data_IF_282699421696
#
_entry.id   IF_282699421696
#
_cell.length_a   1.000
_cell.length_b   1.000
_cell.length_c   1.000
_cell.angle_alpha   90.00
_cell.angle_beta   90.00
_cell.angle_gamma   90.00
#
_symmetry.space_group_name_H-M   'P 1'
#
loop_
_entity.id
_entity.type
_entity.pdbx_description
1 polymer ?
#
# COMPACT_ATOMS: atom_id res chain seq x y z
N UNK A 1 4.98 0.79 -12.06
CA UNK A 1 4.77 1.87 -10.74
C UNK A 1 3.81 2.00 -10.75
N UNK A 2 3.04 2.99 -11.07
CA UNK A 2 1.99 3.60 -10.67
C UNK A 2 0.36 2.64 -10.45
N UNK A 3 0.46 1.54 -11.20
CA UNK A 3 -0.56 0.39 -11.57
C UNK A 3 -0.25 -0.18 -10.32
N UNK A 4 1.02 -0.46 -9.87
CA UNK A 4 1.51 -1.61 -8.25
C UNK A 4 0.59 -0.38 -7.53
N UNK A 5 0.99 0.52 -7.27
CA UNK A 5 0.70 2.01 -6.25
C UNK A 5 -0.88 2.02 -5.81
N UNK A 6 -1.60 1.96 -7.33
CA UNK A 6 -2.72 2.24 -6.95
C UNK A 6 -3.90 0.42 -6.78
N UNK A 7 -3.19 -0.65 -7.60
CA UNK A 7 -4.10 -1.45 -6.49
C UNK A 7 -3.58 -2.05 -5.16
N UNK A 8 -2.14 -1.51 -4.56
CA UNK A 8 -2.00 -1.54 -3.84
C UNK A 8 -3.00 -0.66 -2.83
N UNK A 9 -2.84 1.00 -2.93
CA UNK A 9 -3.76 1.19 -1.79
C UNK A 9 -5.22 0.82 -1.98
N UNK A 10 -6.01 0.23 -3.21
CA UNK A 10 -7.10 -0.43 -3.60
C UNK A 10 -7.31 -1.41 -2.66
N UNK A 11 -6.28 -2.29 -2.25
CA UNK A 11 -6.04 -3.58 -1.24
C UNK A 11 -6.38 -2.92 0.18
N UNK A 12 -5.18 -1.94 0.51
CA UNK A 12 -5.40 -1.43 1.96
C UNK A 12 -6.60 -0.65 2.35
N UNK A 13 -7.24 0.14 1.51
CA UNK A 13 -8.60 0.43 1.73
C UNK A 13 -9.82 -0.56 1.93
N UNK A 14 -9.44 -1.50 1.02
CA UNK A 14 -10.41 -2.98 1.71
C UNK A 14 -10.19 -3.52 2.19
N UNK A 15 -9.16 -3.91 3.07
CA UNK A 15 -8.84 -4.01 3.82
C UNK A 15 -8.38 -3.67 5.73
N UNK A 16 -8.50 -2.18 5.60
CA UNK A 16 -8.63 -1.22 6.64
C UNK A 16 -10.35 -0.59 6.93
N UNK A 17 -10.68 -0.29 5.72
CA UNK A 17 -11.43 0.15 5.70
C UNK A 17 -12.91 0.25 4.42
N UNK A 18 -13.54 -0.95 4.52
CA UNK A 18 -14.13 -1.87 3.48
C UNK A 18 -15.32 -0.82 3.01
N UNK A 19 -16.07 -0.15 4.26
CA UNK A 19 -17.08 0.90 4.51
C UNK A 19 -16.91 2.22 4.30
N UNK A 20 -15.45 2.72 4.44
CA UNK A 20 -15.74 3.90 4.62
C UNK A 20 -14.44 4.59 3.92
N UNK A 21 -13.48 3.82 3.21
CA UNK A 21 -12.45 4.11 2.37
C UNK A 21 -12.80 5.12 0.75
N UNK A 22 -12.07 6.26 1.25
CA UNK A 22 -12.43 7.12 -0.21
C UNK A 22 -11.67 8.29 -0.41
N UNK A 23 -11.09 9.05 -1.42
CA UNK A 23 -10.45 10.03 -1.60
C UNK A 23 -9.20 9.48 -1.45
N UNK A 24 -8.99 8.60 -2.18
CA UNK A 24 -7.69 7.50 -2.90
C UNK A 24 -6.55 8.35 -3.38
N UNK A 25 -4.85 8.81 -2.51
CA UNK A 25 -4.36 9.02 -3.48
C UNK A 25 -2.98 8.66 -3.20
N UNK A 26 -1.84 8.52 -4.27
CA UNK A 26 -0.87 8.02 -3.90
C UNK A 26 0.45 9.11 -4.48
N UNK A 27 1.38 9.19 -3.88
CA UNK A 27 3.00 10.09 -4.46
C UNK A 27 3.45 8.56 -4.57
N UNK A 28 4.43 8.94 -5.47
CA UNK A 28 5.53 7.92 -5.71
C UNK A 28 6.68 8.93 -6.33
N UNK A 29 8.05 8.63 -5.38
CA UNK A 29 9.50 9.21 -5.79
C UNK A 29 9.53 8.10 -7.06
N UNK A 30 9.64 8.82 -7.98
CA UNK A 30 10.45 8.47 -9.08
C UNK A 30 11.59 8.95 -9.54
N UNK A 31 12.20 9.76 -8.90
CA UNK A 31 13.65 10.04 -9.03
C UNK A 31 14.32 9.19 -8.27
N UNK A 32 14.03 8.55 -7.24
CA UNK A 32 14.71 7.22 -6.38
C UNK A 32 14.08 5.70 -6.46
N UNK A 33 14.17 5.62 -7.88
CA UNK A 33 13.96 4.30 -8.71
C UNK A 33 15.14 3.76 -8.10
N UNK A 34 14.64 2.29 -7.51
CA UNK A 34 16.01 1.31 -7.63
C UNK A 34 15.98 -0.11 -8.26
N UNK A 35 16.65 -0.93 -8.67
CA UNK A 35 16.11 -2.16 -9.61
C UNK A 35 17.24 -2.99 -8.84
N UNK A 36 16.70 -4.03 -8.57
CA UNK A 36 17.76 -5.57 -7.73
C UNK A 36 17.57 -6.59 -9.01
N UNK A 37 18.92 -6.43 -9.53
CA UNK A 37 19.03 -7.44 -10.58
C UNK A 37 18.85 -8.92 -9.95
N UNK A 38 19.65 -9.17 -8.81
CA UNK A 38 19.07 -10.40 -8.09
C UNK A 38 17.82 -11.01 -8.08
N UNK A 39 17.08 -10.11 -7.39
CA UNK A 39 15.54 -10.65 -7.37
C UNK A 39 14.76 -10.45 -8.92
N UNK A 40 15.10 -9.78 -9.57
CA UNK A 40 14.09 -8.74 -10.52
C UNK A 40 12.97 -7.78 -10.50
N UNK A 41 13.37 -7.52 -9.01
CA UNK A 41 12.60 -6.52 -8.36
C UNK A 41 13.23 -4.76 -8.68
N UNK A 42 12.12 -4.15 -9.04
CA UNK A 42 11.84 -2.26 -9.40
C UNK A 42 11.01 -1.88 -7.53
N UNK A 43 11.97 -1.16 -6.84
CA UNK A 43 11.57 -0.41 -5.94
C UNK A 43 11.74 0.90 -6.04
N UNK A 44 9.95 1.50 -5.25
CA UNK A 44 10.19 2.63 -5.08
C UNK A 44 9.73 3.62 -3.53
N UNK A 45 10.03 4.58 -3.28
CA UNK A 45 9.38 5.54 -2.29
C UNK A 45 7.50 5.60 -2.43
N UNK A 46 7.19 5.58 -1.19
CA UNK A 46 5.55 5.32 -2.13
C UNK A 46 5.21 6.37 -0.50
N UNK A 47 3.99 6.97 -0.76
CA UNK A 47 3.16 7.42 0.09
C UNK A 47 1.84 7.26 -0.27
N UNK A 48 1.18 6.66 0.74
CA UNK A 48 -0.52 6.58 0.15
C UNK A 48 -1.21 6.76 1.50
N UNK A 49 -2.10 7.50 0.43
CA UNK A 49 -3.41 8.38 1.37
C UNK A 49 -4.92 7.61 0.96
N UNK A 50 -5.42 7.96 1.99
CA UNK A 50 -7.18 8.06 1.81
C UNK A 50 -7.45 8.28 3.13
N UNK A 51 -9.02 8.85 2.87
CA UNK A 51 -9.96 9.19 4.19
C UNK A 51 -10.73 7.87 4.48
N UNK A 52 -11.14 7.37 5.94
CA UNK A 52 -11.44 6.57 6.44
C UNK A 52 -12.12 6.76 7.92
N UNK A 53 -13.21 6.23 8.07
CA UNK A 53 -13.79 6.23 9.63
C UNK A 53 -14.35 4.92 10.05
N UNK A 54 -14.19 4.81 11.20
CA UNK A 54 -14.71 2.90 11.82
C UNK A 54 -16.05 3.44 12.91
N UNK A 55 -17.24 3.51 12.31
CA UNK A 55 -18.71 3.30 13.12
C UNK A 55 -18.66 2.53 14.63
N UNK A 56 -17.78 1.24 14.42
CA UNK A 56 -18.17 0.49 15.97
C UNK A 56 -17.62 1.11 16.54
N UNK A 57 -16.14 1.52 16.41
CA UNK A 57 -15.15 2.18 17.42
C UNK A 57 -15.39 3.74 17.82
N UNK A 58 -16.25 4.42 17.14
CA UNK A 58 -16.89 5.49 17.13
C UNK A 58 -16.02 6.90 16.72
N UNK A 59 -14.61 6.47 15.28
CA UNK A 59 -13.82 6.59 15.24
C UNK A 59 -14.13 7.94 14.28
N UNK A 60 -14.11 9.38 14.02
CA UNK A 60 -14.53 9.83 13.06
C UNK A 60 -13.67 9.62 11.21
N UNK A 61 -14.49 10.45 10.26
CA UNK A 61 -13.58 10.74 9.30
C UNK A 61 -12.14 11.23 9.69
N UNK A 62 -10.93 10.57 8.96
CA UNK A 62 -9.68 11.07 9.10
C UNK A 62 -9.26 10.71 8.19
N UNK A 63 -7.47 11.49 8.00
CA UNK A 63 -6.96 11.01 6.62
C UNK A 63 -5.96 9.88 7.08
N UNK A 64 -6.17 8.60 7.12
CA UNK A 64 -5.05 7.65 6.73
C UNK A 64 -3.69 7.82 6.00
N UNK A 65 -3.01 7.44 6.24
CA UNK A 65 -1.55 7.68 5.92
C UNK A 65 -0.61 6.78 6.12
N UNK A 66 0.01 5.89 4.78
CA UNK A 66 1.56 5.06 5.22
C UNK A 66 1.91 5.31 3.59
N UNK A 67 3.50 5.43 4.91
CA UNK A 67 4.33 5.66 3.28
C UNK A 67 5.56 4.30 4.07
N UNK A 68 6.49 3.84 2.49
CA UNK A 68 7.14 3.01 2.74
C UNK A 68 7.86 2.57 1.39
N UNK A 69 8.49 1.60 1.13
CA UNK A 69 9.08 1.34 0.07
C UNK A 69 8.10 0.11 -0.81
N UNK A 70 7.69 0.18 -2.10
CA UNK A 70 6.94 -1.07 -2.94
C UNK A 70 7.62 -1.22 -3.57
N UNK A 71 7.88 -2.97 -3.85
CA UNK A 71 8.59 -3.70 -4.80
C UNK A 71 7.37 -4.36 -6.02
N UNK A 72 8.25 -4.23 -6.92
CA UNK A 72 7.60 -5.05 -7.75
C UNK A 72 8.12 -5.41 -8.84
N UNK A 73 7.99 -7.12 -8.37
CA UNK A 73 8.62 -8.49 -8.91
C UNK A 73 8.04 -8.22 -10.31
N UNK A 74 9.15 -8.20 -11.62
CA UNK A 74 8.58 -8.42 -12.87
C UNK A 74 8.84 -9.71 -13.20
N UNK A 75 7.72 -10.35 -13.70
CA UNK A 75 7.70 -11.59 -14.61
C UNK A 75 8.48 -11.85 -15.52
N UNK A 76 9.49 -12.66 -15.28
CA UNK A 76 10.44 -12.79 -17.11
C UNK A 76 9.31 -14.10 -17.54
N UNK A 77 9.01 -14.49 -17.92
CA UNK A 77 7.59 -15.67 -18.27
C UNK A 77 6.22 -14.65 -18.26
N UNK A 78 5.51 -14.70 -19.54
CA UNK A 78 4.46 -14.13 -19.98
C UNK A 78 3.13 -14.99 -18.60
N UNK A 79 3.28 -15.72 -18.43
CA UNK A 79 2.57 -16.82 -17.30
C UNK A 79 2.48 -16.44 -15.98
N UNK A 80 3.89 -15.78 -15.73
CA UNK A 80 4.24 -15.22 -14.31
C UNK A 80 3.28 -14.33 -13.60
N UNK A 81 2.86 -14.22 -12.27
CA UNK A 81 2.10 -12.89 -12.11
C UNK A 81 2.90 -11.91 -11.83
N UNK A 82 2.64 -10.62 -11.90
CA UNK A 82 3.82 -9.67 -11.04
C UNK A 82 3.01 -9.73 -9.64
N UNK A 83 4.08 -9.75 -8.99
CA UNK A 83 3.59 -9.79 -7.50
C UNK A 83 4.14 -7.95 -7.13
N UNK A 84 3.54 -7.57 -6.01
CA UNK A 84 3.79 -5.75 -5.48
C UNK A 84 3.38 -6.55 -4.05
N UNK A 85 4.48 -5.55 -3.03
CA UNK A 85 5.12 -5.88 -1.62
C UNK A 85 5.10 -4.57 -1.91
N UNK A 86 4.81 -3.90 -0.31
CA UNK A 86 4.88 -2.88 0.47
C UNK A 86 4.87 -3.36 1.60
N UNK A 87 6.47 -2.95 2.20
CA UNK A 87 7.49 -2.47 3.50
C UNK A 87 7.09 -1.21 3.99
N UNK A 88 6.12 -1.48 4.64
CA UNK A 88 5.72 0.02 5.20
C UNK A 88 7.20 0.57 6.26
N UNK A 89 7.32 1.76 6.00
CA UNK A 89 8.02 2.19 6.99
C UNK A 89 7.50 3.60 8.32
N UNK A 90 6.12 4.11 8.05
CA UNK A 90 5.27 4.66 8.62
C UNK A 90 4.37 4.50 8.44
N UNK A 91 2.96 4.66 9.47
CA UNK A 91 1.95 4.91 9.26
C UNK A 91 1.90 6.41 10.27
N UNK A 92 0.20 6.77 9.85
CA UNK A 92 -0.01 7.80 11.13
C UNK A 92 -1.23 7.19 12.30
N UNK A 93 -1.59 8.01 12.94
CA UNK A 93 -2.41 7.58 14.57
C UNK A 93 -3.95 7.21 14.10
N UNK A 94 -4.06 8.02 12.77
CA UNK A 94 -5.45 7.72 12.81
C UNK A 94 -5.70 6.40 11.67
N UNK A 95 -4.65 5.88 10.86
CA UNK A 95 -4.84 4.74 10.28
C UNK A 95 -4.63 3.84 11.32
N UNK A 96 -3.58 3.94 12.42
CA UNK A 96 -3.86 2.84 13.47
C UNK A 96 -5.68 2.48 14.14
N UNK A 97 -5.93 3.66 14.54
CA UNK A 97 -7.08 3.61 15.20
C UNK A 97 -7.99 3.03 14.36
N UNK A 98 -8.19 3.27 12.83
CA UNK A 98 -8.90 2.45 12.03
C UNK A 98 -8.83 1.18 11.98
N UNK A 99 -7.52 0.76 11.78
CA UNK A 99 -7.03 -0.82 11.80
C UNK A 99 -6.62 -1.51 12.63
N UNK A 100 -6.96 -2.79 12.57
CA UNK A 100 -6.35 -3.84 13.91
C UNK A 100 -4.82 -4.00 13.65
N UNK A 101 -4.13 -2.99 14.48
CA UNK A 101 -2.82 -2.86 14.87
C UNK A 101 -1.96 -4.48 14.21
N UNK A 102 -2.29 -6.07 14.29
CA UNK A 102 -1.37 -6.82 14.07
C UNK A 102 -0.73 -7.08 12.21
N UNK A 103 -1.91 -6.64 11.16
CA UNK A 103 -1.15 -6.36 9.85
C UNK A 103 -0.37 -5.24 9.42
N UNK A 104 -0.46 -4.31 9.86
CA UNK A 104 0.42 -3.25 9.31
C UNK A 104 2.02 -3.31 9.58
N UNK A 105 1.96 -4.25 10.86
CA UNK A 105 4.03 -4.64 11.03
C UNK A 105 4.08 -5.56 9.95
N UNK A 106 3.54 -6.35 9.04
CA UNK A 106 3.66 -7.92 8.51
C UNK A 106 4.50 -7.39 7.03
N UNK A 107 4.29 -6.13 6.37
CA UNK A 107 4.93 -5.98 5.25
C UNK A 107 3.01 -6.36 4.29
N UNK A 108 2.61 -6.01 3.08
CA UNK A 108 1.27 -6.26 2.48
C UNK A 108 2.01 -6.79 1.22
N UNK A 109 1.06 -8.02 0.84
CA UNK A 109 2.26 -8.52 -0.77
C UNK A 109 0.13 -9.12 -1.00
N UNK A 110 0.52 -8.39 -2.41
CA UNK A 110 -0.55 -8.50 -3.34
C UNK A 110 -0.10 -9.71 -4.84
N UNK A 111 -0.90 -9.69 -5.67
CA UNK A 111 -0.74 -10.43 -6.67
C UNK A 111 -1.67 -9.54 -7.69
N UNK A 112 -0.93 -9.05 -8.78
CA UNK A 112 -1.34 -8.69 -9.91
C UNK A 112 -1.69 -9.83 -10.87
N UNK A 113 -2.71 -9.84 -11.39
CA UNK A 113 -2.62 -10.70 -13.01
C UNK A 113 -3.13 -9.75 -14.24
#
# INVERSE_FOLDING_TARGET
METASSQMLKTLIKEFSPQSGKDAQYLLDLNNISYDDQNNMVSAKVLLTWQAREFLAGIPYGECQVSGTIYVYMPIRTFDSTEVILIPDRYNAHLRDVSTNAKLERGIRIILN
#
